data_IF_778527721047
#
_entry.id   IF_778527721047
#
_cell.length_a   1.000
_cell.length_b   1.000
_cell.length_c   1.000
_cell.angle_alpha   90.00
_cell.angle_beta   90.00
_cell.angle_gamma   90.00
#
_symmetry.space_group_name_H-M   'P 1'
#
loop_
_entity.id
_entity.type
_entity.pdbx_description
1 polymer ?
#
# COMPACT_ATOMS: atom_id res chain seq x y z
N UNK A 1 -14.16 28.02 50.71
CA UNK A 1 -14.94 27.44 49.72
C UNK A 1 -14.26 28.26 48.10
N UNK A 2 -13.79 29.33 47.92
CA UNK A 2 -12.76 29.74 46.65
C UNK A 2 -11.76 29.13 46.46
N UNK A 3 -11.19 28.59 47.58
CA UNK A 3 -9.60 28.09 47.23
C UNK A 3 -9.58 26.85 47.00
N UNK A 4 -10.57 26.09 46.94
CA UNK A 4 -10.94 24.63 46.65
C UNK A 4 -11.66 24.34 45.05
N UNK A 5 -12.12 25.43 44.64
CA UNK A 5 -12.19 25.86 43.29
C UNK A 5 -11.50 26.23 42.57
N UNK A 6 -10.46 27.30 43.52
CA UNK A 6 -9.56 27.49 42.13
C UNK A 6 -8.59 26.38 41.86
N UNK A 7 -8.20 25.76 43.00
CA UNK A 7 -7.44 24.30 42.94
C UNK A 7 -7.61 23.24 41.74
N UNK A 8 -9.22 23.66 41.98
CA UNK A 8 -9.89 22.33 40.80
C UNK A 8 -9.97 22.90 39.70
N UNK A 9 -10.75 24.04 39.00
CA UNK A 9 -9.75 24.86 38.02
C UNK A 9 -8.50 25.09 36.99
N UNK A 10 -7.52 24.98 38.13
CA UNK A 10 -6.02 24.86 37.77
C UNK A 10 -5.92 23.53 37.23
N UNK A 11 -6.51 22.50 38.33
CA UNK A 11 -6.17 21.60 37.43
C UNK A 11 -6.41 20.45 36.56
N UNK A 12 -7.84 21.27 36.19
CA UNK A 12 -9.00 21.06 34.62
C UNK A 12 -7.90 21.35 33.34
N UNK A 13 -7.44 22.77 33.94
CA UNK A 13 -6.79 23.43 33.01
C UNK A 13 -5.51 23.12 32.55
N UNK A 14 -4.49 21.71 33.28
CA UNK A 14 -3.36 20.75 33.52
C UNK A 14 -4.15 19.65 32.35
N UNK A 15 -5.28 19.42 32.82
CA UNK A 15 -5.71 18.29 32.37
C UNK A 15 -5.68 18.35 30.74
N UNK A 16 -6.31 19.79 30.49
CA UNK A 16 -6.70 20.12 28.97
C UNK A 16 -5.51 20.36 28.79
N UNK A 17 -4.28 20.92 28.97
CA UNK A 17 -2.88 21.28 28.16
C UNK A 17 -2.34 20.06 27.79
N UNK A 18 -2.73 19.12 28.70
CA UNK A 18 -1.86 17.77 28.79
C UNK A 18 -2.98 17.05 27.53
N UNK A 19 -4.17 16.98 27.58
CA UNK A 19 -4.38 16.58 26.33
C UNK A 19 -4.50 16.57 25.20
N UNK A 20 -4.27 17.90 25.09
CA UNK A 20 -3.76 18.69 23.74
C UNK A 20 -2.54 18.77 23.69
N UNK A 21 -1.67 18.62 24.14
CA UNK A 21 0.03 17.97 23.79
C UNK A 21 0.25 16.95 23.51
N UNK A 22 -0.99 15.68 23.65
CA UNK A 22 -0.77 14.64 22.99
C UNK A 22 -1.61 14.45 21.96
N UNK A 23 -2.43 15.09 21.80
CA UNK A 23 -3.34 15.34 20.27
C UNK A 23 -2.69 16.03 19.19
N UNK A 24 -1.50 17.26 19.85
CA UNK A 24 -0.95 17.63 18.83
C UNK A 24 0.09 16.87 18.24
N UNK A 25 0.68 15.99 17.94
CA UNK A 25 1.61 14.86 17.50
C UNK A 25 0.41 14.43 16.34
N UNK A 26 -1.17 13.53 16.18
CA UNK A 26 -1.76 13.46 15.50
C UNK A 26 -2.31 14.50 14.70
N UNK A 27 -2.14 15.60 15.24
CA UNK A 27 -2.90 16.61 14.04
C UNK A 27 -1.78 17.44 13.23
N UNK A 28 -0.35 16.90 13.36
CA UNK A 28 1.12 17.59 12.72
C UNK A 28 1.09 16.61 11.73
N UNK A 29 1.42 15.16 11.87
CA UNK A 29 2.14 14.72 11.32
C UNK A 29 0.87 13.70 10.43
N UNK A 30 -0.35 14.55 10.64
CA UNK A 30 -1.43 14.28 9.10
C UNK A 30 -1.67 14.89 8.16
N UNK A 31 -1.02 16.66 8.79
CA UNK A 31 -1.68 17.50 7.81
C UNK A 31 -0.84 17.95 7.50
N UNK A 32 0.72 17.90 7.69
CA UNK A 32 2.04 18.63 7.08
C UNK A 32 2.49 17.58 5.69
N UNK A 33 2.24 16.59 5.93
CA UNK A 33 2.72 15.43 4.69
C UNK A 33 1.53 15.75 3.60
N UNK A 34 0.34 16.30 3.75
CA UNK A 34 -0.79 16.54 2.91
C UNK A 34 -0.79 18.05 2.41
N UNK A 35 -0.24 18.80 3.41
CA UNK A 35 -0.29 20.29 2.49
C UNK A 35 0.49 20.92 1.58
N UNK A 36 1.82 20.34 1.69
CA UNK A 36 3.19 20.97 0.97
C UNK A 36 3.15 20.43 -0.41
N UNK A 37 2.25 19.60 -1.11
CA UNK A 37 2.75 18.99 -2.01
C UNK A 37 1.65 19.69 -3.11
N UNK A 38 2.16 21.13 -3.45
CA UNK A 38 2.03 22.24 -4.47
C UNK A 38 3.49 22.24 -5.59
N UNK A 39 2.93 21.72 -6.82
CA UNK A 39 3.62 21.82 -8.23
C UNK A 39 4.92 21.52 -8.44
N UNK A 40 5.22 19.94 -8.28
CA UNK A 40 5.90 19.46 -9.02
C UNK A 40 5.25 17.66 -9.52
N UNK A 41 4.76 17.99 -10.75
CA UNK A 41 4.06 16.23 -10.70
C UNK A 41 5.41 15.57 -11.56
N UNK A 42 5.51 14.93 -10.80
CA UNK A 42 6.98 13.66 -10.80
C UNK A 42 6.32 12.44 -11.58
N UNK A 43 5.38 12.53 -12.12
CA UNK A 43 4.93 11.05 -12.29
C UNK A 43 5.88 9.89 -12.82
N UNK A 44 7.02 10.20 -13.63
CA UNK A 44 7.75 8.92 -14.15
C UNK A 44 8.59 8.40 -12.71
N UNK A 45 8.27 9.15 -11.80
CA UNK A 45 9.35 8.13 -10.74
C UNK A 45 8.83 7.65 -10.01
N UNK A 46 7.16 7.58 -9.57
CA UNK A 46 6.53 6.77 -9.33
C UNK A 46 6.35 5.11 -9.42
N UNK A 47 6.06 4.71 -8.50
CA UNK A 47 6.65 2.82 -8.82
C UNK A 47 4.78 2.23 -8.49
N UNK A 48 4.20 2.62 -7.83
CA UNK A 48 3.12 2.11 -7.22
C UNK A 48 2.43 2.90 -6.58
N UNK A 49 0.68 2.70 -6.70
CA UNK A 49 0.04 3.83 -6.45
C UNK A 49 -1.11 3.18 -5.57
N UNK A 50 -1.46 3.73 -4.63
CA UNK A 50 -2.79 3.20 -3.06
C UNK A 50 -4.06 4.47 -3.47
N UNK A 51 -5.14 3.52 -3.88
CA UNK A 51 -6.38 4.16 -3.70
C UNK A 51 -7.32 4.66 -2.35
N UNK A 52 -7.32 5.94 -2.17
CA UNK A 52 -8.59 5.89 -1.45
C UNK A 52 -9.42 6.99 -1.62
N UNK A 53 -10.33 7.10 -0.79
CA UNK A 53 -11.94 7.81 -1.06
C UNK A 53 -11.80 8.37 -2.43
N UNK A 54 -11.59 7.27 -3.21
CA UNK A 54 -11.45 7.46 -5.13
C UNK A 54 -10.41 8.76 -5.13
N UNK A 55 -9.39 8.70 -4.51
CA UNK A 55 -8.28 9.51 -4.99
C UNK A 55 -7.09 8.37 -5.51
N UNK A 56 -6.37 8.47 -6.01
CA UNK A 56 -4.96 7.46 -6.43
C UNK A 56 -4.07 8.79 -5.77
N UNK A 57 -3.33 8.19 -5.19
CA UNK A 57 -2.10 8.46 -4.37
C UNK A 57 -0.45 7.86 -4.81
N UNK A 58 0.38 7.94 -5.39
CA UNK A 58 1.48 7.54 -6.35
C UNK A 58 2.60 8.08 -5.66
N UNK A 59 3.47 7.03 -5.31
CA UNK A 59 4.70 6.88 -4.57
C UNK A 59 5.91 6.30 -5.47
N UNK A 60 7.16 6.73 -4.63
CA UNK A 60 8.40 6.45 -5.52
C UNK A 60 9.00 5.49 -4.32
N UNK A 61 10.07 4.86 -5.50
CA UNK A 61 11.38 3.86 -4.61
C UNK A 61 11.09 4.30 -2.90
N UNK A 62 11.24 5.60 -2.20
CA UNK A 62 11.10 5.76 -1.45
C UNK A 62 10.21 6.18 0.02
N UNK A 63 8.61 5.26 -0.67
CA UNK A 63 7.67 5.43 0.15
C UNK A 63 7.24 6.76 -0.27
N UNK A 64 7.53 7.95 -1.02
CA UNK A 64 7.13 9.20 -0.70
C UNK A 64 6.19 9.30 -2.31
N UNK A 65 5.34 10.70 -1.59
CA UNK A 65 3.79 10.25 -2.58
C UNK A 65 4.66 11.30 -3.55
N UNK A 66 4.16 11.14 -4.67
CA UNK A 66 5.13 12.31 -5.78
C UNK A 66 3.98 12.43 -6.89
N UNK A 67 2.88 12.28 -6.82
CA UNK A 67 1.48 12.41 -7.86
C UNK A 67 0.21 12.32 -6.95
N UNK A 68 -0.97 13.09 -7.60
CA UNK A 68 -2.39 12.26 -6.76
C UNK A 68 -3.42 12.94 -7.88
N UNK A 69 -3.85 12.21 -8.31
CA UNK A 69 -5.33 12.03 -9.42
C UNK A 69 -6.64 11.79 -8.79
N UNK A 70 -7.16 12.00 -9.47
CA UNK A 70 -8.35 11.57 -9.18
C UNK A 70 -9.58 10.50 -10.24
N UNK A 71 -7.94 10.18 -11.10
CA UNK A 71 -7.93 8.69 -12.29
C UNK A 71 -7.08 7.71 -12.32
N UNK A 72 -6.85 6.82 -12.00
CA UNK A 72 -6.27 5.56 -12.03
C UNK A 72 -4.93 5.73 -13.24
N UNK A 73 -3.61 6.14 -13.06
CA UNK A 73 -2.78 5.39 -14.55
C UNK A 73 -2.65 4.32 -14.54
N UNK A 74 -2.85 3.46 -15.52
CA UNK A 74 -2.97 1.94 -15.61
C UNK A 74 -1.43 1.90 -15.79
N UNK A 75 -0.18 2.33 -16.13
CA UNK A 75 0.81 1.91 -16.08
C UNK A 75 1.93 1.90 -14.64
N UNK A 76 0.97 1.59 -13.38
CA UNK A 76 1.39 1.85 -11.88
C UNK A 76 1.33 0.52 -11.50
N UNK A 77 1.27 -0.08 -10.79
CA UNK A 77 0.91 -1.07 -10.02
C UNK A 77 0.10 -0.76 -8.96
N UNK A 78 -1.48 -1.22 -8.94
CA UNK A 78 -2.42 -0.77 -7.66
C UNK A 78 -2.01 -1.94 -6.57
N UNK A 79 -1.91 -1.36 -5.30
CA UNK A 79 -1.69 -2.01 -4.03
C UNK A 79 -2.31 -1.93 -2.78
N UNK A 80 -2.71 -2.80 -2.59
CA UNK A 80 -3.54 -2.79 -1.01
C UNK A 80 -2.33 -3.68 -0.33
N UNK A 81 -2.33 -2.88 1.14
CA UNK A 81 -1.65 -3.36 1.57
C UNK A 81 -2.33 -3.85 2.87
N UNK A 82 -1.68 -5.01 3.69
CA UNK A 82 -2.06 -5.39 4.82
C UNK A 82 -2.01 -4.37 6.09
N UNK A 83 -3.23 -4.85 6.70
CA UNK A 83 -3.24 -3.67 8.14
C UNK A 83 -1.77 -3.72 9.46
N UNK A 84 -1.12 -4.48 9.44
CA UNK A 84 0.02 -5.45 10.19
C UNK A 84 1.27 -4.45 9.41
N UNK A 85 1.97 -3.31 10.62
CA UNK A 85 2.99 -2.68 10.23
C UNK A 85 4.57 -3.52 9.85
N UNK A 86 4.68 -4.72 10.46
CA UNK A 86 6.01 -5.69 9.82
C UNK A 86 5.63 -6.07 8.46
N UNK A 87 4.26 -6.22 8.39
CA UNK A 87 3.65 -7.13 7.06
C UNK A 87 3.73 -5.99 5.92
N UNK A 88 3.85 -4.71 6.62
CA UNK A 88 4.06 -3.80 5.43
C UNK A 88 5.09 -3.66 4.82
N UNK A 89 6.13 -3.94 5.64
CA UNK A 89 7.67 -3.12 5.28
C UNK A 89 7.99 -4.45 4.24
N UNK A 90 7.79 -5.63 4.58
CA UNK A 90 8.25 -6.57 3.48
C UNK A 90 7.52 -6.88 2.42
N UNK A 91 5.81 -6.56 2.24
CA UNK A 91 5.07 -5.87 1.12
C UNK A 91 5.79 -5.01 0.41
N UNK A 92 5.93 -3.74 0.65
CA UNK A 92 6.77 -3.02 0.24
C UNK A 92 7.99 -3.17 -0.53
N UNK A 93 9.16 -4.05 -0.01
CA UNK A 93 10.39 -4.73 -0.15
C UNK A 93 9.99 -5.29 -1.68
N UNK A 94 8.59 -6.27 -1.48
CA UNK A 94 8.38 -7.08 -2.82
C UNK A 94 8.07 -6.18 -3.82
N UNK A 95 7.04 -4.88 -3.93
CA UNK A 95 6.29 -4.03 -4.76
C UNK A 95 8.09 -3.86 -5.35
N UNK A 96 8.88 -3.29 -4.27
CA UNK A 96 10.17 -2.47 -4.94
C UNK A 96 11.10 -3.49 -5.32
N UNK A 97 11.02 -4.72 -5.64
CA UNK A 97 11.84 -5.76 -6.55
C UNK A 97 10.78 -5.89 -7.84
N UNK A 98 9.45 -5.48 -7.91
CA UNK A 98 8.61 -5.91 -8.91
C UNK A 98 8.38 -4.98 -10.01
N UNK A 99 8.99 -3.76 -9.35
CA UNK A 99 8.81 -2.27 -10.18
C UNK A 99 8.53 -2.09 -11.34
N UNK A 100 9.90 -2.21 -12.13
CA UNK A 100 9.63 -3.16 -13.62
C UNK A 100 8.62 -3.46 -14.39
N UNK A 101 7.92 -4.54 -13.61
CA UNK A 101 7.17 -5.34 -14.24
C UNK A 101 5.83 -4.50 -14.82
N UNK A 102 5.24 -4.36 -16.00
CA UNK A 102 4.17 -4.04 -16.45
C UNK A 102 3.40 -4.76 -16.78
N UNK A 103 3.43 -5.91 -16.37
CA UNK A 103 2.21 -7.40 -17.00
C UNK A 103 0.85 -7.05 -15.40
N UNK A 104 1.78 -6.27 -14.31
CA UNK A 104 0.91 -6.84 -13.08
C UNK A 104 0.21 -5.06 -12.91
N UNK A 105 -1.16 -5.70 -12.49
CA UNK A 105 -2.46 -4.49 -12.61
C UNK A 105 -2.05 -4.50 -10.91
N UNK A 106 -2.41 -5.22 -10.31
CA UNK A 106 -3.25 -5.55 -9.04
C UNK A 106 -2.13 -6.02 -8.16
N UNK A 107 -1.96 -5.97 -6.52
CA UNK A 107 -1.67 -6.70 -5.67
C UNK A 107 -2.15 -6.28 -4.35
N UNK A 108 -3.20 -7.73 -4.08
CA UNK A 108 -3.66 -7.22 -2.90
C UNK A 108 -3.35 -8.76 -1.74
N UNK A 109 -2.43 -7.58 -0.89
CA UNK A 109 -1.80 -8.17 0.01
C UNK A 109 -2.70 -9.12 1.35
N UNK A 110 -3.68 -8.66 1.54
CA UNK A 110 -4.65 -9.24 2.47
C UNK A 110 -5.29 -10.45 2.32
N UNK A 111 -5.50 -10.12 0.51
CA UNK A 111 -6.34 -11.34 0.15
C UNK A 111 -5.32 -12.33 -0.89
N UNK A 112 -3.93 -12.21 -0.31
CA UNK A 112 -2.88 -12.85 -1.28
C UNK A 112 -3.40 -13.52 -2.58
N UNK A 113 -3.77 -11.89 -3.14
CA UNK A 113 -3.84 -12.18 -4.51
C UNK A 113 -3.25 -11.17 -5.78
N UNK A 114 -2.61 -11.32 -6.80
CA UNK A 114 -2.14 -10.51 -7.76
C UNK A 114 -2.53 -10.69 -8.81
N UNK A 115 -3.14 -9.53 -9.42
CA UNK A 115 -3.66 -9.45 -10.79
C UNK A 115 -3.13 -8.83 -11.71
N UNK A 116 -3.21 -9.25 -12.75
CA UNK A 116 -2.07 -8.92 -14.22
C UNK A 116 -3.13 -8.73 -15.19
N UNK A 117 -2.59 -8.10 -16.75
CA UNK A 117 -3.42 -7.40 -17.12
C UNK A 117 -4.41 -8.67 -18.49
N UNK A 118 -3.49 -9.52 -18.68
CA UNK A 118 -3.75 -11.01 -19.38
C UNK A 118 -5.18 -11.62 -18.96
N UNK A 119 -6.28 -10.52 -17.94
CA UNK A 119 -7.02 -11.88 -16.82
C UNK A 119 -6.55 -12.77 -16.35
N UNK A 120 -5.14 -12.70 -15.72
CA UNK A 120 -4.32 -13.81 -14.89
C UNK A 120 -4.70 -13.30 -13.41
N UNK A 121 -5.30 -14.56 -12.85
CA UNK A 121 -5.44 -14.06 -11.09
C UNK A 121 -4.48 -15.22 -10.56
N UNK A 122 -3.44 -14.44 -9.46
CA UNK A 122 -2.49 -15.54 -9.04
C UNK A 122 -3.17 -15.30 -7.66
N UNK A 123 -3.07 -16.51 -6.99
CA UNK A 123 -3.08 -16.74 -5.82
C UNK A 123 -2.12 -16.94 -4.90
N UNK A 124 -1.17 -16.82 -3.88
CA UNK A 124 -0.38 -17.50 -2.81
C UNK A 124 -0.38 -17.58 -1.86
N UNK A 125 0.24 -19.10 -1.09
CA UNK A 125 0.21 -19.12 0.07
C UNK A 125 0.83 -18.53 1.34
N UNK A 126 2.36 -18.02 0.77
CA UNK A 126 3.04 -17.19 1.41
C UNK A 126 3.66 -16.34 0.50
N UNK A 127 4.07 -15.22 1.05
CA UNK A 127 4.66 -13.90 -0.17
C UNK A 127 5.60 -14.42 -0.86
N UNK A 128 5.64 -14.94 -2.42
CA UNK A 128 7.05 -15.80 -2.58
C UNK A 128 8.00 -14.78 -3.04
N UNK A 129 8.99 -15.48 -2.47
CA UNK A 129 10.55 -14.84 -2.79
C UNK A 129 10.65 -13.98 -4.04
N UNK A 130 11.15 -13.00 -4.38
CA UNK A 130 11.08 -11.87 -5.36
C UNK A 130 11.60 -12.63 -6.51
N UNK A 131 12.75 -13.80 -6.34
CA UNK A 131 13.54 -14.03 -7.50
C UNK A 131 12.76 -14.98 -8.18
N UNK A 132 11.84 -15.94 -7.48
CA UNK A 132 10.93 -16.84 -7.81
C UNK A 132 9.60 -16.44 -8.70
N UNK A 133 8.93 -15.14 -7.93
CA UNK A 133 7.86 -14.74 -8.80
C UNK A 133 8.75 -14.15 -9.62
N UNK A 134 9.47 -13.45 -10.05
CA UNK A 134 10.17 -12.79 -11.36
C UNK A 134 10.11 -13.67 -12.51
N UNK A 135 10.92 -14.64 -11.82
CA UNK A 135 11.02 -15.91 -12.89
C UNK A 135 9.97 -16.11 -13.71
N UNK A 136 8.46 -16.85 -12.96
CA UNK A 136 7.27 -17.20 -12.99
C UNK A 136 6.53 -16.02 -14.14
N UNK A 137 7.10 -14.78 -13.66
CA UNK A 137 6.44 -13.34 -14.35
C UNK A 137 7.07 -13.43 -15.86
N UNK A 138 8.06 -14.29 -15.94
CA UNK A 138 9.11 -13.80 -17.28
C UNK A 138 8.01 -14.97 -18.63
N UNK A 139 7.43 -16.07 -17.87
CA UNK A 139 6.49 -16.34 -18.81
C UNK A 139 5.09 -16.10 -18.82
N UNK A 140 4.66 -15.08 -17.92
CA UNK A 140 3.33 -14.70 -18.26
C UNK A 140 2.72 -14.25 -19.58
N UNK A 141 3.17 -13.87 -20.50
CA UNK A 141 2.71 -13.51 -21.58
C UNK A 141 2.42 -14.76 -22.60
N UNK A 142 3.02 -15.44 -21.98
CA UNK A 142 2.48 -17.37 -22.70
C UNK A 142 1.48 -17.72 -21.68
N UNK A 143 1.16 -17.31 -20.74
CA UNK A 143 0.10 -17.62 -20.20
C UNK A 143 -1.30 -17.45 -20.55
N UNK A 144 -1.77 -18.88 -20.84
CA UNK A 144 -3.40 -18.11 -21.05
C UNK A 144 -4.25 -17.23 -19.97
N UNK A 145 -5.19 -17.21 -19.73
CA UNK A 145 -6.16 -16.32 -19.17
C UNK A 145 -6.45 -17.42 -18.51
N UNK A 146 -6.88 -17.08 -16.47
CA UNK A 146 -7.20 -17.99 -15.70
C UNK A 146 -6.38 -17.94 -14.26
N UNK A 147 -7.40 -19.07 -13.58
CA UNK A 147 -6.49 -18.74 -12.04
C UNK A 147 -5.20 -19.75 -11.99
N UNK A 148 -4.48 -19.17 -11.38
CA UNK A 148 -3.06 -19.87 -10.95
C UNK A 148 -2.80 -19.61 -9.32
N UNK A 149 -2.06 -20.42 -9.12
CA UNK A 149 -2.12 -20.69 -7.28
C UNK A 149 -0.07 -20.90 -7.59
N UNK A 150 0.65 -20.14 -6.51
CA UNK A 150 1.74 -19.90 -6.04
C UNK A 150 1.76 -20.59 -4.36
N UNK A 151 2.72 -21.94 -4.55
CA UNK A 151 3.29 -22.76 -3.52
C UNK A 151 4.46 -22.94 -3.27
N UNK A 152 4.90 -22.07 -2.46
CA UNK A 152 6.36 -22.35 -1.83
C UNK A 152 7.12 -21.80 -3.67
N UNK A 153 7.71 -22.73 -4.10
CA UNK A 153 8.85 -22.57 -5.22
C UNK A 153 7.75 -22.81 -6.71
N UNK A 154 6.30 -23.50 -6.62
CA UNK A 154 5.80 -24.13 -7.78
C UNK A 154 4.43 -23.27 -7.97
N UNK A 155 4.21 -23.10 -9.08
CA UNK A 155 3.14 -22.48 -9.73
C UNK A 155 2.51 -23.39 -10.82
N UNK A 156 1.09 -23.60 -10.38
CA UNK A 156 0.18 -24.15 -10.65
C UNK A 156 -1.48 -23.43 -11.68
N UNK A 157 -1.50 -24.16 -12.44
CA UNK A 157 -2.42 -23.56 -12.97
C UNK A 157 -3.96 -24.25 -12.45
N UNK A 158 -5.16 -23.31 -11.69
CA UNK A 158 -5.81 -24.18 -11.50
C UNK A 158 -7.17 -24.06 -12.49
N UNK A 159 -7.19 -25.17 -12.79
CA UNK A 159 -8.57 -25.69 -13.49
C UNK A 159 -10.33 -25.39 -12.82
N UNK A 160 -11.56 -25.37 -13.22
CA UNK A 160 -12.58 -25.35 -12.44
C UNK A 160 -12.68 -26.58 -11.42
N UNK A 161 -11.72 -27.28 -11.55
CA UNK A 161 -11.42 -29.24 -10.77
C UNK A 161 -10.96 -28.99 -9.77
N UNK A 162 -10.12 -28.06 -9.30
CA UNK A 162 -9.88 -27.37 -7.58
C UNK A 162 -8.74 -28.16 -8.05
N UNK A 163 -7.85 -29.05 -8.74
CA UNK A 163 -6.15 -29.67 -7.89
C UNK A 163 -5.26 -29.72 -9.61
#
# INVERSE_FOLDING_TARGET
MQWKKLTLTFFYLLLLIICFYHLSPFFDETQEELFVYKDKIEIEKSIYYIEINNRYFYFDIYDKITFVSDYPQPKFIKVIFSKDKIKKEEELNFIKGICYNTSIREINFPNKEILCYNNIRIKYLELPEIEVFLAILSDIELLGPGNYFISNHSFFKIDDRGL
#
